data_IF_057749908416
#
_entry.id   IF_057749908416
#
_cell.length_a   1.000
_cell.length_b   1.000
_cell.length_c   1.000
_cell.angle_alpha   90.00
_cell.angle_beta   90.00
_cell.angle_gamma   90.00
#
_symmetry.space_group_name_H-M   'P 1'
#
loop_
_entity.id
_entity.type
_entity.pdbx_description
1 polymer ?
#
# COMPACT_ATOMS: atom_id res chain seq x y z
N UNK A 1 9.16 -95.12 14.35
CA UNK A 1 9.36 -93.59 14.91
C UNK A 1 9.15 -92.86 14.01
N UNK A 2 8.10 -91.38 14.27
CA UNK A 2 8.39 -90.26 13.68
C UNK A 2 8.16 -90.24 11.92
N UNK A 3 7.31 -89.08 11.41
CA UNK A 3 6.81 -88.24 12.25
C UNK A 3 6.12 -87.58 10.65
N UNK A 4 4.83 -86.83 11.36
CA UNK A 4 3.62 -86.21 10.30
C UNK A 4 3.98 -85.00 10.02
N UNK A 5 3.35 -84.00 9.02
CA UNK A 5 3.40 -82.89 8.91
C UNK A 5 4.12 -82.42 7.53
N UNK A 6 3.44 -82.03 6.21
CA UNK A 6 3.50 -81.11 5.05
C UNK A 6 2.49 -80.38 5.13
N UNK A 7 1.81 -79.17 5.68
CA UNK A 7 0.91 -78.46 5.01
C UNK A 7 1.02 -76.88 6.41
N UNK A 8 1.92 -75.96 5.97
CA UNK A 8 2.31 -74.69 6.19
C UNK A 8 0.95 -73.25 5.94
N UNK A 9 0.05 -72.84 6.66
CA UNK A 9 -0.53 -71.94 7.26
C UNK A 9 0.54 -70.51 7.84
N UNK A 10 0.40 -69.39 7.37
CA UNK A 10 0.04 -68.03 7.05
C UNK A 10 0.13 -67.64 8.78
N UNK A 11 1.18 -66.93 8.74
CA UNK A 11 1.02 -65.99 10.04
C UNK A 11 1.25 -64.40 9.60
N UNK A 12 0.26 -63.52 9.79
CA UNK A 12 0.46 -62.40 9.30
C UNK A 12 1.66 -61.08 9.68
N UNK A 13 2.24 -59.89 9.17
CA UNK A 13 2.99 -59.31 10.27
C UNK A 13 2.32 -57.91 9.55
N UNK A 14 1.05 -57.06 10.37
CA UNK A 14 0.57 -55.41 10.27
C UNK A 14 1.87 -54.97 10.64
N UNK A 15 1.97 -53.91 9.78
CA UNK A 15 2.28 -52.71 10.62
C UNK A 15 2.61 -51.89 8.83
N UNK A 16 0.97 -51.06 8.96
CA UNK A 16 0.93 -49.58 8.03
C UNK A 16 0.82 -48.58 8.86
N UNK A 17 1.71 -47.64 9.26
CA UNK A 17 1.34 -46.25 9.69
C UNK A 17 0.20 -45.81 8.93
N UNK A 18 -0.34 -44.96 9.69
CA UNK A 18 -1.53 -44.45 9.33
C UNK A 18 -1.48 -42.97 8.48
N UNK A 19 -1.78 -42.80 7.15
CA UNK A 19 -1.42 -41.13 6.56
C UNK A 19 -0.61 -41.65 5.25
N UNK A 20 -0.41 -42.78 4.74
CA UNK A 20 0.18 -42.42 3.08
C UNK A 20 -0.79 -43.48 2.85
N UNK A 21 -1.40 -43.52 1.96
CA UNK A 21 -2.31 -43.89 0.68
C UNK A 21 -2.41 -43.76 -0.21
N UNK A 22 -1.26 -44.05 -1.09
CA UNK A 22 -0.69 -44.11 -2.39
C UNK A 22 -1.69 -44.68 -3.62
N UNK A 23 -2.79 -44.18 -3.28
CA UNK A 23 -3.67 -44.68 -4.37
C UNK A 23 -4.00 -43.51 -5.52
N UNK A 24 -3.48 -43.43 -6.65
CA UNK A 24 -3.70 -42.65 -7.24
C UNK A 24 -5.11 -41.58 -7.93
N UNK A 25 -5.40 -40.77 -7.13
CA UNK A 25 -6.81 -40.08 -7.70
C UNK A 25 -6.98 -39.66 -8.94
N UNK A 26 -7.92 -40.07 -9.70
CA UNK A 26 -8.61 -39.36 -11.31
C UNK A 26 -7.69 -37.88 -11.18
N UNK A 27 -7.05 -37.68 -11.67
CA UNK A 27 -6.51 -36.08 -11.93
C UNK A 27 -7.87 -35.69 -12.15
N UNK A 28 -8.21 -34.82 -11.60
CA UNK A 28 -8.97 -33.81 -11.50
C UNK A 28 -8.22 -32.65 -12.96
N UNK A 29 -8.99 -32.20 -14.27
CA UNK A 29 -8.24 -31.11 -15.04
C UNK A 29 -7.80 -30.30 -13.78
N UNK A 30 -6.75 -30.00 -14.23
CA UNK A 30 -5.81 -28.70 -14.11
C UNK A 30 -6.91 -27.91 -14.74
N UNK A 31 -7.17 -26.55 -13.50
CA UNK A 31 -7.60 -25.19 -14.43
C UNK A 31 -7.34 -24.81 -15.36
N UNK A 32 -6.96 -25.24 -16.84
CA UNK A 32 -6.81 -24.40 -18.06
C UNK A 32 -7.17 -23.10 -17.55
N UNK A 33 -6.94 -21.95 -18.12
CA UNK A 33 -7.45 -20.67 -17.36
C UNK A 33 -8.65 -20.60 -18.46
N UNK A 34 -9.75 -20.60 -18.28
CA UNK A 34 -10.64 -20.48 -19.01
C UNK A 34 -10.61 -18.64 -19.86
N UNK A 35 -10.73 -19.03 -20.74
CA UNK A 35 -10.41 -17.84 -21.46
C UNK A 35 -11.75 -16.76 -20.76
N UNK A 36 -11.61 -16.01 -20.10
CA UNK A 36 -12.16 -15.37 -19.23
C UNK A 36 -12.29 -14.39 -20.38
N UNK A 37 -13.86 -13.92 -20.78
CA UNK A 37 -14.24 -12.93 -21.59
C UNK A 37 -13.47 -11.38 -21.18
N UNK A 38 -12.09 -10.82 -22.02
CA UNK A 38 -11.40 -9.70 -21.44
C UNK A 38 -12.50 -8.64 -21.65
N UNK A 39 -12.77 -7.86 -21.15
CA UNK A 39 -13.72 -6.72 -21.83
C UNK A 39 -12.46 -5.19 -21.71
N UNK A 40 -12.78 -3.99 -22.70
CA UNK A 40 -12.34 -3.15 -23.21
C UNK A 40 -12.73 -2.04 -22.47
N UNK A 41 -12.22 -1.25 -21.43
CA UNK A 41 -12.92 -0.12 -20.88
C UNK A 41 -11.66 0.92 -21.44
N UNK A 42 -12.56 2.26 -22.00
CA UNK A 42 -12.00 3.36 -22.58
C UNK A 42 -11.86 4.43 -21.65
N UNK A 43 -11.20 4.89 -20.94
CA UNK A 43 -11.17 6.31 -19.82
C UNK A 43 -10.73 7.37 -20.49
N UNK A 44 -11.54 8.75 -20.75
CA UNK A 44 -11.05 9.89 -21.03
C UNK A 44 -10.49 10.63 -19.94
N UNK A 45 -9.86 11.54 -20.38
CA UNK A 45 -8.46 12.42 -19.48
C UNK A 45 -9.65 12.97 -18.07
N UNK A 46 -8.46 13.23 -17.23
CA UNK A 46 -9.35 13.28 -16.32
C UNK A 46 -9.94 12.59 -15.16
N UNK A 47 -10.77 11.02 -15.95
CA UNK A 47 -11.21 10.26 -15.40
C UNK A 47 -10.95 8.97 -14.46
N UNK A 48 -11.24 8.21 -13.80
CA UNK A 48 -10.89 6.72 -13.10
C UNK A 48 -12.03 5.80 -13.54
N UNK A 49 -11.22 4.42 -13.61
CA UNK A 49 -12.08 3.50 -13.15
C UNK A 49 -11.78 2.95 -11.88
N UNK A 50 -13.19 2.90 -10.84
CA UNK A 50 -12.84 2.77 -9.48
C UNK A 50 -13.42 0.97 -9.53
N UNK A 51 -13.41 -0.15 -8.58
CA UNK A 51 -13.31 -1.14 -8.84
C UNK A 51 -13.40 -1.54 -6.99
N UNK A 52 -13.99 -2.93 -6.79
CA UNK A 52 -13.68 -3.61 -5.60
C UNK A 52 -13.71 -5.54 -6.27
N UNK A 53 -12.90 -5.71 -5.69
CA UNK A 53 -12.84 -6.96 -5.75
C UNK A 53 -12.92 -8.27 -4.53
N UNK A 54 -13.50 -8.78 -4.73
CA UNK A 54 -14.19 -9.85 -3.36
C UNK A 54 -12.40 -10.44 -3.09
N UNK A 55 -12.09 -11.05 -2.19
CA UNK A 55 -11.02 -11.72 -1.87
C UNK A 55 -10.99 -13.26 -2.13
N UNK A 56 -12.17 -14.02 -3.07
CA UNK A 56 -11.96 -15.46 -3.72
C UNK A 56 -12.15 -14.77 -5.12
N UNK A 57 -11.93 -13.40 -5.44
CA UNK A 57 -11.83 -13.30 -6.96
C UNK A 57 -10.47 -12.88 -7.47
N UNK A 58 -10.23 -12.49 -8.71
CA UNK A 58 -9.23 -11.74 -9.30
C UNK A 58 -9.52 -10.81 -10.60
N UNK A 59 -9.44 -9.70 -10.22
CA UNK A 59 -9.47 -8.43 -11.89
C UNK A 59 -7.81 -8.23 -12.32
N UNK A 60 -8.21 -8.81 -13.22
CA UNK A 60 -7.05 -8.48 -14.29
C UNK A 60 -7.08 -7.24 -15.22
N UNK A 61 -6.22 -6.20 -14.94
CA UNK A 61 -6.03 -4.54 -15.02
C UNK A 61 -4.49 -5.35 -16.15
N UNK A 62 -5.05 -4.18 -17.59
CA UNK A 62 -3.68 -4.02 -18.22
C UNK A 62 -3.80 -3.00 -19.40
N UNK A 63 -2.74 -2.27 -19.38
CA UNK A 63 -2.71 -0.75 -19.97
C UNK A 63 -2.72 -0.91 -21.89
N UNK A 64 -3.38 -1.08 -22.43
CA UNK A 64 -3.07 -1.09 -23.74
C UNK A 64 -2.61 0.08 -24.47
N UNK A 65 -3.39 1.34 -24.17
CA UNK A 65 -3.07 2.18 -25.22
C UNK A 65 -2.54 4.16 -23.91
N UNK A 66 -2.57 4.82 -23.89
CA UNK A 66 -2.15 5.94 -23.23
C UNK A 66 -1.20 5.91 -21.59
N UNK A 67 -1.79 6.86 -20.84
CA UNK A 67 -0.90 7.01 -19.42
C UNK A 67 -2.04 6.54 -18.47
N UNK A 68 -1.55 5.86 -17.74
CA UNK A 68 -2.77 5.14 -16.39
C UNK A 68 -2.30 5.46 -15.07
N UNK A 69 -2.52 5.68 -13.83
CA UNK A 69 -1.45 5.29 -13.10
C UNK A 69 -3.09 4.77 -11.65
N UNK A 70 -2.12 4.09 -10.99
CA UNK A 70 -3.08 3.28 -9.60
C UNK A 70 -2.65 3.97 -8.56
N UNK A 71 -3.11 5.04 -7.67
CA UNK A 71 -2.48 5.70 -6.50
C UNK A 71 -1.03 6.29 -6.76
N UNK A 72 -0.75 6.90 -8.44
CA UNK A 72 -0.06 7.92 -8.04
C UNK A 72 0.89 6.92 -8.96
N UNK A 73 0.91 5.41 -9.03
CA UNK A 73 2.63 4.75 -9.59
C UNK A 73 1.65 4.11 -10.79
N UNK A 74 2.27 4.69 -12.09
CA UNK A 74 2.63 4.44 -13.15
C UNK A 74 2.38 3.01 -13.65
N UNK A 75 1.31 2.81 -14.48
CA UNK A 75 0.60 1.43 -15.21
C UNK A 75 1.80 1.00 -16.10
N UNK A 76 2.38 -0.05 -16.44
CA UNK A 76 3.69 -0.28 -17.69
C UNK A 76 2.77 -0.65 -18.96
N UNK A 77 2.93 -0.50 -20.15
CA UNK A 77 1.84 -0.40 -21.27
C UNK A 77 2.02 -2.27 -21.42
N UNK A 78 0.87 -2.77 -21.82
CA UNK A 78 0.89 -3.91 -21.98
C UNK A 78 1.98 -5.16 -21.02
N UNK A 79 1.62 -4.49 -19.28
CA UNK A 79 1.82 -5.54 -18.15
C UNK A 79 0.58 -5.68 -17.40
N UNK A 80 0.11 -7.03 -17.18
CA UNK A 80 -1.04 -7.29 -16.72
C UNK A 80 -0.98 -7.71 -15.00
N UNK A 81 -1.70 -6.39 -14.54
CA UNK A 81 -1.46 -6.47 -12.93
C UNK A 81 -2.83 -7.41 -12.66
N UNK A 82 -2.84 -7.93 -11.11
CA UNK A 82 -4.02 -8.61 -10.19
C UNK A 82 -4.15 -8.25 -9.44
N UNK A 83 -5.97 -8.09 -9.12
CA UNK A 83 -6.10 -7.36 -8.12
C UNK A 83 -7.23 -8.05 -7.43
N UNK A 84 -6.85 -8.86 -6.04
CA UNK A 84 -7.36 -9.48 -4.92
C UNK A 84 -8.06 -8.96 -3.96
N UNK A 85 -9.37 -8.81 -3.28
CA UNK A 85 -9.76 -8.09 -2.17
C UNK A 85 -9.81 -6.77 -1.65
N UNK A 86 -9.58 -6.47 -2.97
CA UNK A 86 -9.12 -4.73 -2.32
C UNK A 86 -10.15 -3.98 -3.14
N UNK A 87 -10.14 -2.73 -2.61
CA UNK A 87 -11.21 -1.44 -3.62
C UNK A 87 -9.60 -0.51 -4.05
N UNK A 88 -10.06 0.09 -5.48
CA UNK A 88 -8.91 0.21 -6.57
C UNK A 88 -9.32 1.80 -7.33
N UNK A 89 -8.27 2.72 -7.51
CA UNK A 89 -8.97 3.34 -8.63
C UNK A 89 -7.61 3.44 -9.61
N UNK A 90 -7.92 3.56 -10.71
CA UNK A 90 -6.97 3.99 -12.06
C UNK A 90 -7.23 4.72 -12.47
N UNK A 91 -6.48 5.99 -12.64
CA UNK A 91 -6.97 7.10 -12.85
C UNK A 91 -5.87 7.44 -14.01
N UNK A 92 -6.60 8.88 -15.22
CA UNK A 92 -5.44 9.11 -16.65
C UNK A 92 -5.70 10.44 -16.40
N UNK A 93 -4.64 11.03 -16.47
CA UNK A 93 -4.20 12.15 -17.22
C UNK A 93 -5.20 12.76 -18.13
N UNK A 94 -4.30 12.19 -19.05
CA UNK A 94 -4.41 12.42 -20.76
C UNK A 94 -5.17 11.47 -21.69
N UNK A 95 -6.03 10.47 -20.99
CA UNK A 95 -6.92 9.46 -21.63
C UNK A 95 -6.14 7.90 -21.55
N UNK A 96 -7.06 6.84 -21.25
CA UNK A 96 -6.20 5.40 -21.87
C UNK A 96 -7.34 4.49 -22.39
N UNK A 97 -6.64 3.40 -22.23
CA UNK A 97 -7.73 2.22 -23.16
C UNK A 97 -6.97 1.18 -21.82
N UNK A 98 -7.72 0.44 -21.16
CA UNK A 98 -7.73 -0.78 -20.45
C UNK A 98 -7.90 -1.51 -21.35
N UNK A 99 -7.45 -3.10 -20.82
CA UNK A 99 -8.16 -4.31 -20.66
C UNK A 99 -8.20 -5.04 -19.57
N UNK A 100 -9.40 -5.25 -19.45
CA UNK A 100 -9.62 -5.61 -17.83
C UNK A 100 -10.56 -7.14 -18.15
N UNK A 101 -10.23 -7.90 -17.40
CA UNK A 101 -10.21 -9.65 -17.25
C UNK A 101 -10.89 -9.81 -15.49
N UNK A 102 -11.79 -11.00 -15.55
CA UNK A 102 -11.54 -11.30 -14.87
C UNK A 102 -13.31 -10.40 -14.12
N UNK A 103 -13.53 -10.81 -12.17
CA UNK A 103 -15.10 -9.88 -12.27
C UNK A 103 -14.82 -9.63 -10.83
N UNK A 104 -15.61 -7.74 -11.02
CA UNK A 104 -15.20 -7.78 -9.88
C UNK A 104 -16.56 -7.60 -9.37
N UNK A 105 -16.82 -7.29 -8.05
CA UNK A 105 -18.02 -7.25 -7.31
C UNK A 105 -18.78 -5.06 -7.46
N UNK A 106 -18.22 -4.42 -7.70
CA UNK A 106 -18.35 -3.33 -8.28
C UNK A 106 -17.79 -3.02 -9.29
N UNK A 107 -17.97 -2.30 -10.14
CA UNK A 107 -16.95 -1.31 -11.41
C UNK A 107 -17.63 -0.36 -11.98
N UNK A 108 -17.08 0.65 -12.21
CA UNK A 108 -17.54 1.98 -13.04
C UNK A 108 -16.27 3.36 -13.25
N UNK A 109 -16.87 3.66 -13.94
CA UNK A 109 -16.16 4.95 -14.39
C UNK A 109 -16.60 6.52 -13.48
N UNK A 110 -15.70 6.56 -12.58
CA UNK A 110 -15.79 8.45 -12.11
C UNK A 110 -14.96 9.52 -12.70
N UNK A 111 -15.96 10.72 -13.30
CA UNK A 111 -15.61 11.59 -13.63
C UNK A 111 -15.26 13.10 -12.53
N UNK A 112 -15.53 12.68 -11.49
CA UNK A 112 -15.46 13.37 -10.44
C UNK A 112 -14.16 12.63 -9.12
N UNK A 113 -13.02 13.24 -9.17
CA UNK A 113 -11.60 12.86 -8.47
C UNK A 113 -10.94 13.77 -7.64
N UNK A 114 -10.47 13.31 -6.84
CA UNK A 114 -9.73 14.28 -6.01
C UNK A 114 -8.08 14.31 -6.86
N UNK A 115 -7.99 14.16 -7.57
CA UNK A 115 -6.47 14.14 -8.28
C UNK A 115 -6.09 15.59 -8.86
N UNK A 116 -6.75 16.22 -8.93
CA UNK A 116 -6.20 17.60 -9.00
C UNK A 116 -5.62 18.02 -8.00
N UNK A 117 -6.63 18.18 -6.71
CA UNK A 117 -6.04 18.45 -5.29
C UNK A 117 -4.73 17.89 -4.51
N UNK A 118 -4.98 16.24 -5.41
CA UNK A 118 -3.41 15.37 -4.65
C UNK A 118 -2.12 16.31 -5.77
N UNK A 119 -2.80 17.13 -7.10
CA UNK A 119 -1.40 17.23 -7.46
C UNK A 119 -0.77 18.42 -7.24
N UNK A 120 -1.56 19.30 -7.16
CA UNK A 120 -1.54 20.71 -6.29
C UNK A 120 -0.79 20.20 -5.42
N UNK A 121 -1.34 19.44 -4.03
CA UNK A 121 -0.83 19.34 -2.92
C UNK A 121 1.03 18.86 -2.97
N UNK A 122 0.95 17.77 -4.26
CA UNK A 122 2.48 17.17 -4.28
C UNK A 122 3.61 18.54 -4.85
N UNK A 123 2.74 19.58 -5.57
CA UNK A 123 3.67 20.49 -6.24
C UNK A 123 4.17 21.77 -5.01
N UNK A 124 3.29 21.83 -3.97
CA UNK A 124 3.65 22.52 -3.09
C UNK A 124 4.36 22.45 -2.09
N UNK A 125 4.27 20.90 -1.85
CA UNK A 125 5.25 19.86 -1.25
C UNK A 125 6.71 19.87 -1.67
N UNK A 126 6.41 20.08 -3.05
CA UNK A 126 8.07 19.55 -4.07
C UNK A 126 8.94 20.85 -3.39
N UNK A 127 7.65 22.10 -4.07
CA UNK A 127 8.35 23.54 -3.52
C UNK A 127 9.38 23.75 -2.56
N UNK A 128 8.55 22.84 -1.12
CA UNK A 128 9.41 22.92 0.21
C UNK A 128 10.45 22.07 -0.14
N UNK A 129 10.43 21.00 -1.07
CA UNK A 129 11.47 19.85 -0.42
C UNK A 129 12.78 21.10 -1.78
N UNK A 130 12.89 21.42 -2.52
CA UNK A 130 13.16 22.23 -3.46
C UNK A 130 14.48 23.45 -2.44
N UNK A 131 13.53 23.96 -1.90
CA UNK A 131 13.93 24.54 -0.92
C UNK A 131 14.91 24.53 0.11
N UNK A 132 14.33 23.49 0.83
CA UNK A 132 15.08 22.36 1.75
C UNK A 132 16.29 21.64 1.45
N UNK A 133 16.66 21.72 0.12
CA UNK A 133 17.63 20.77 -0.50
C UNK A 133 18.71 22.24 -0.49
N UNK A 134 18.66 23.45 -0.85
CA UNK A 134 18.92 24.42 -1.15
C UNK A 134 19.71 25.07 -0.13
N UNK A 135 19.06 24.93 0.94
CA UNK A 135 19.11 25.99 2.37
C UNK A 135 19.82 24.29 3.08
N UNK A 136 19.84 23.35 2.58
CA UNK A 136 20.51 21.99 3.45
C UNK A 136 19.38 21.76 4.81
N UNK A 137 18.20 22.20 4.87
CA UNK A 137 17.22 22.04 5.63
C UNK A 137 16.63 20.95 5.64
N UNK A 138 15.58 20.54 6.91
CA UNK A 138 14.72 19.47 6.55
C UNK A 138 13.47 20.17 5.51
N UNK A 139 13.29 19.01 5.02
CA UNK A 139 11.53 19.12 3.72
C UNK A 139 9.94 18.90 4.72
N UNK A 140 9.65 19.13 3.81
CA UNK A 140 8.09 18.76 4.67
C UNK A 140 7.56 17.98 5.34
N UNK A 141 6.80 18.43 6.18
CA UNK A 141 6.44 16.76 7.89
C UNK A 141 4.99 17.64 7.51
N UNK A 142 3.97 16.36 6.73
CA UNK A 142 2.66 16.26 6.62
C UNK A 142 2.12 15.18 7.24
N UNK A 143 0.96 15.42 8.10
CA UNK A 143 -0.24 15.10 9.03
C UNK A 143 -1.40 14.91 7.60
N UNK A 144 -1.75 13.81 7.35
CA UNK A 144 -3.22 13.67 6.82
C UNK A 144 -3.97 13.14 7.94
N UNK A 145 -4.95 14.10 7.70
CA UNK A 145 -6.51 13.45 8.93
C UNK A 145 -7.49 13.93 8.25
N UNK A 146 -8.72 12.79 9.16
CA UNK A 146 -9.88 12.67 8.91
C UNK A 146 -10.13 11.48 8.96
N UNK A 147 -11.86 11.67 8.86
CA UNK A 147 -12.79 10.78 9.14
C UNK A 147 -12.09 8.79 8.55
N UNK A 148 -12.75 7.85 9.20
CA UNK A 148 -12.70 6.81 8.63
C UNK A 148 -13.29 6.73 6.80
N UNK A 149 -12.42 6.00 6.32
CA UNK A 149 -12.63 5.61 4.62
C UNK A 149 -12.64 7.30 3.82
N UNK A 150 -11.98 8.33 4.16
CA UNK A 150 -11.91 9.23 3.90
C UNK A 150 -10.79 9.42 2.63
N UNK A 151 -10.32 8.31 1.90
CA UNK A 151 -9.33 7.82 1.29
C UNK A 151 -7.93 9.10 1.64
N UNK A 152 -7.51 8.73 3.19
CA UNK A 152 -6.23 9.15 3.39
C UNK A 152 -5.03 8.47 3.03
N UNK A 153 -4.92 6.69 3.31
CA UNK A 153 -4.26 5.88 2.79
C UNK A 153 -3.88 6.22 1.13
N UNK A 154 -5.31 6.51 0.40
CA UNK A 154 -4.44 6.48 -0.90
C UNK A 154 -4.09 8.03 -1.39
N UNK A 155 -4.27 9.01 -0.92
CA UNK A 155 -3.75 9.74 -0.61
C UNK A 155 -2.22 9.99 -0.53
N UNK A 156 -1.82 9.54 0.96
CA UNK A 156 -0.51 9.65 1.07
C UNK A 156 0.17 8.59 0.14
N UNK A 157 -0.11 7.68 -0.28
CA UNK A 157 0.39 6.84 -1.56
C UNK A 157 0.50 7.72 -2.82
N UNK A 158 -0.53 8.32 -3.19
CA UNK A 158 -0.30 9.27 -4.05
C UNK A 158 0.89 10.18 -4.07
N UNK A 159 0.77 10.66 -2.86
CA UNK A 159 1.79 11.95 -2.74
C UNK A 159 3.37 10.97 -2.39
N UNK A 160 3.11 10.15 -2.17
CA UNK A 160 4.33 9.46 -1.88
C UNK A 160 5.24 8.40 -3.47
N UNK A 161 4.16 8.35 -4.29
CA UNK A 161 4.49 8.05 -5.51
C UNK A 161 4.73 9.14 -6.76
N UNK A 162 4.40 10.22 -6.23
CA UNK A 162 4.26 11.71 -7.29
C UNK A 162 5.76 11.86 -6.48
N UNK A 163 6.52 12.27 -5.06
CA UNK A 163 7.80 12.54 -4.84
C UNK A 163 8.72 11.88 -5.12
N UNK A 164 8.31 10.26 -5.35
CA UNK A 164 9.48 9.03 -6.02
C UNK A 164 9.87 9.38 -7.10
N UNK A 165 8.52 9.77 -7.87
CA UNK A 165 8.65 9.83 -9.52
C UNK A 165 9.55 11.14 -9.71
N UNK A 166 9.39 12.25 -8.95
CA UNK A 166 10.32 13.81 -8.87
C UNK A 166 11.87 12.65 -8.18
N UNK A 167 12.45 12.26 -8.04
CA UNK A 167 13.32 11.69 -7.59
C UNK A 167 13.87 12.09 -6.11
N UNK A 168 12.34 12.09 -5.34
CA UNK A 168 12.71 12.34 -4.47
C UNK A 168 12.99 10.76 -3.10
N UNK A 169 13.29 10.67 -1.91
CA UNK A 169 12.98 9.68 -1.27
C UNK A 169 12.38 9.92 0.03
N UNK A 170 10.82 10.21 0.29
CA UNK A 170 10.12 10.49 1.13
C UNK A 170 10.02 9.22 1.83
N UNK A 171 9.72 9.60 3.58
CA UNK A 171 9.24 8.74 4.50
C UNK A 171 7.81 8.72 4.52
N UNK A 172 7.09 7.59 4.09
CA UNK A 172 5.85 7.55 4.31
C UNK A 172 5.86 6.51 5.97
N UNK A 173 4.80 7.53 6.96
CA UNK A 173 4.71 6.82 8.47
C UNK A 173 3.22 6.40 8.76
N UNK A 174 2.91 4.95 9.03
CA UNK A 174 1.35 4.87 9.18
C UNK A 174 1.35 4.93 10.88
N UNK A 175 0.28 5.45 11.20
CA UNK A 175 0.31 5.67 12.67
C UNK A 175 -1.14 4.75 12.95
N UNK A 176 -1.93 4.12 11.65
CA UNK A 176 -3.25 3.03 11.83
C UNK A 176 -2.66 2.34 12.22
N UNK A 177 -3.27 1.56 13.59
CA UNK A 177 -3.02 -0.27 13.99
C UNK A 177 -3.12 -0.83 12.84
N UNK A 178 -4.68 -0.82 11.97
CA UNK A 178 -5.79 -1.37 11.48
C UNK A 178 -5.19 -1.38 10.53
N UNK A 179 -4.49 -0.70 9.63
CA UNK A 179 -3.69 -0.70 8.28
C UNK A 179 -2.22 -1.75 8.37
N UNK A 180 -2.61 -2.92 7.32
CA UNK A 180 -0.76 -3.77 7.83
C UNK A 180 0.05 -2.75 6.80
N UNK A 181 0.90 -1.50 6.67
CA UNK A 181 1.61 -1.53 5.83
C UNK A 181 2.84 -1.18 6.15
N UNK A 182 3.18 -2.57 5.28
CA UNK A 182 4.90 -3.09 5.27
C UNK A 182 4.91 -4.26 6.35
N UNK A 183 4.22 -4.94 7.47
CA UNK A 183 3.83 -5.55 8.41
C UNK A 183 2.42 -5.89 8.61
N UNK A 184 2.32 -6.84 9.85
CA UNK A 184 1.44 -7.11 9.93
C UNK A 184 0.06 -6.17 11.32
N UNK A 185 -0.96 -6.38 10.38
CA UNK A 185 -1.81 -5.28 11.77
C UNK A 185 -1.42 -5.27 12.65
N UNK A 186 -2.18 -4.25 13.69
CA UNK A 186 -1.46 -4.26 15.35
C UNK A 186 -0.25 -3.28 15.01
N UNK A 187 0.32 -2.92 14.16
CA UNK A 187 1.49 -2.58 14.22
C UNK A 187 1.65 -0.96 13.21
N UNK A 188 2.49 -0.10 14.34
CA UNK A 188 2.77 1.13 13.71
C UNK A 188 4.16 1.27 12.67
N UNK A 189 4.04 1.70 11.54
CA UNK A 189 5.45 1.43 10.86
C UNK A 189 5.68 2.93 9.95
N UNK A 190 7.18 2.60 9.59
CA UNK A 190 7.79 3.99 8.86
C UNK A 190 8.59 3.36 8.22
N UNK A 191 8.87 3.77 7.15
CA UNK A 191 9.93 2.99 5.81
C UNK A 191 9.51 4.37 4.87
N UNK A 192 10.74 4.15 4.39
CA UNK A 192 11.33 4.98 3.15
C UNK A 192 11.21 4.36 2.18
N UNK A 193 10.72 5.52 1.02
CA UNK A 193 10.23 5.12 -0.27
C UNK A 193 11.68 5.74 -1.38
N UNK A 194 12.38 5.06 -1.96
CA UNK A 194 13.55 5.05 -2.55
C UNK A 194 13.33 4.83 -4.29
N UNK A 195 12.24 4.27 -4.56
CA UNK A 195 11.87 3.12 -5.16
C UNK A 195 10.31 3.56 -5.56
N UNK A 196 9.69 3.03 -6.53
CA UNK A 196 8.50 2.84 -6.94
C UNK A 196 7.42 1.82 -5.99
N UNK A 197 6.46 2.17 -5.88
CA UNK A 197 5.72 1.67 -5.06
C UNK A 197 4.58 -0.12 -5.87
N UNK A 198 4.34 -0.82 -5.28
CA UNK A 198 4.58 -2.03 -6.01
C UNK A 198 3.04 -1.88 -6.18
N UNK A 199 2.29 -2.37 -7.63
CA UNK A 199 1.03 -1.92 -7.39
C UNK A 199 -0.16 -2.88 -7.24
N UNK A 200 0.11 -4.29 -7.39
CA UNK A 200 -0.05 -5.30 -6.67
C UNK A 200 -0.26 -5.51 -5.00
N UNK A 201 0.80 -5.81 -4.91
CA UNK A 201 0.99 -5.69 -2.97
C UNK A 201 0.67 -4.55 -2.37
N UNK A 202 0.21 -3.05 -3.00
CA UNK A 202 -0.12 -1.94 -2.31
C UNK A 202 1.18 -0.95 -1.88
N UNK A 203 1.80 -1.38 -1.20
CA UNK A 203 3.13 -0.81 -0.39
C UNK A 203 4.49 -1.33 -1.05
N UNK A 204 4.88 -2.47 -1.30
CA UNK A 204 5.78 -3.13 -1.91
C UNK A 204 5.61 -4.40 -0.93
N UNK A 205 6.72 -5.34 -0.76
CA UNK A 205 7.14 -6.49 -0.01
C UNK A 205 8.24 -5.79 1.06
N UNK A 206 8.49 -6.44 2.32
CA UNK A 206 9.51 -6.33 2.99
C UNK A 206 11.00 -6.99 2.13
N UNK A 207 11.94 -6.98 2.73
CA UNK A 207 13.31 -7.46 2.85
C UNK A 207 12.86 -9.39 2.44
N UNK A 208 13.58 -10.28 1.69
CA UNK A 208 13.01 -11.39 1.44
C UNK A 208 14.49 -12.09 0.81
N UNK A 209 14.72 -13.05 0.71
CA UNK A 209 16.19 -13.76 0.69
C UNK A 209 16.66 -14.39 -0.75
N UNK A 210 15.83 -13.52 -1.54
CA UNK A 210 15.45 -13.94 -2.84
C UNK A 210 15.21 -12.66 -3.60
N UNK A 211 15.53 -12.64 -5.31
CA UNK A 211 15.13 -11.73 -6.36
C UNK A 211 13.37 -11.59 -6.33
N UNK A 212 13.59 -10.15 -6.31
CA UNK A 212 12.34 -9.51 -5.86
C UNK A 212 12.22 -8.46 -7.57
N UNK A 213 11.06 -8.67 -7.73
CA UNK A 213 10.18 -7.78 -9.26
C UNK A 213 10.40 -6.09 -9.18
N UNK A 214 10.21 -6.03 -7.94
CA UNK A 214 9.87 -4.49 -7.20
C UNK A 214 11.12 -4.36 -5.67
N UNK A 215 11.60 -3.42 -5.65
CA UNK A 215 12.35 -3.03 -5.01
C UNK A 215 12.31 -3.39 -3.48
N UNK A 216 12.45 -4.14 -2.84
CA UNK A 216 11.77 -3.95 -1.07
C UNK A 216 12.05 -3.07 -0.44
N UNK A 217 11.36 -2.89 0.71
CA UNK A 217 11.27 -1.71 1.42
C UNK A 217 11.76 -2.13 2.82
N UNK A 218 12.43 -1.01 3.70
CA UNK A 218 13.28 -1.46 5.17
C UNK A 218 12.19 -1.04 5.80
N UNK A 219 10.74 -0.91 6.41
CA UNK A 219 10.31 -0.49 7.44
C UNK A 219 10.85 -0.59 9.27
N UNK A 220 10.46 0.04 9.40
CA UNK A 220 11.31 0.54 10.79
C UNK A 220 9.53 0.00 11.61
N UNK A 221 8.92 -0.88 12.14
CA UNK A 221 7.75 -1.69 13.22
C UNK A 221 8.30 -1.42 14.24
N UNK A 222 6.81 -0.76 14.71
CA UNK A 222 6.53 -1.06 16.29
C UNK A 222 5.34 -1.74 16.41
N UNK A 223 5.05 -3.07 17.63
CA UNK A 223 4.11 -3.82 17.21
C UNK A 223 3.14 -3.00 18.85
N UNK A 224 1.62 -2.50 18.38
CA UNK A 224 0.93 -2.36 19.20
C UNK A 224 -0.35 -3.00 19.86
N UNK A 225 -0.75 -3.88 19.04
CA UNK A 225 -1.19 -5.27 19.45
C UNK A 225 -2.80 -5.07 19.81
N UNK A 226 -2.99 -3.70 19.52
CA UNK A 226 -4.64 -3.39 19.74
C UNK A 226 -4.98 -2.73 18.45
N UNK A 227 -6.21 -2.49 18.12
CA UNK A 227 -7.07 -2.32 16.97
C UNK A 227 -7.45 -1.14 16.73
N UNK A 228 -7.87 -0.14 18.12
CA UNK A 228 -8.02 1.23 17.86
C UNK A 228 -6.75 2.13 18.52
N UNK A 229 -6.57 3.41 18.46
CA UNK A 229 -5.36 4.09 18.88
C UNK A 229 -6.06 4.43 20.61
N UNK A 230 -7.02 4.60 20.57
CA UNK A 230 -7.82 4.93 21.87
C UNK A 230 -7.72 3.90 22.70
N UNK A 231 -7.69 2.68 22.44
CA UNK A 231 -8.03 1.69 23.62
C UNK A 231 -6.77 1.51 24.39
N UNK A 232 -5.80 2.14 24.10
CA UNK A 232 -4.71 1.33 24.80
C UNK A 232 -3.28 3.13 24.98
N UNK A 233 -3.00 2.96 26.26
CA UNK A 233 -2.40 3.56 27.19
C UNK A 233 -0.60 3.95 26.37
N UNK A 234 -0.53 2.92 25.79
CA UNK A 234 0.86 2.75 25.04
C UNK A 234 1.02 3.03 23.77
N UNK A 235 -0.07 4.01 23.25
CA UNK A 235 0.20 4.84 21.87
C UNK A 235 0.67 5.81 21.53
N UNK A 236 0.49 6.54 22.61
CA UNK A 236 1.48 7.67 22.68
C UNK A 236 3.24 7.30 23.00
N UNK A 237 3.62 6.53 24.03
CA UNK A 237 4.67 6.35 23.75
C UNK A 237 5.49 5.90 22.88
N UNK A 238 4.56 4.79 22.13
CA UNK A 238 4.48 4.16 21.05
C UNK A 238 5.17 5.29 19.84
N UNK A 239 4.36 6.75 19.43
CA UNK A 239 4.65 7.48 19.03
C UNK A 239 6.11 8.17 19.06
N UNK A 240 5.75 8.23 20.35
CA UNK A 240 7.36 9.42 20.94
C UNK A 240 8.33 8.16 20.46
N UNK A 241 8.48 7.23 20.49
CA UNK A 241 9.62 6.17 20.10
C UNK A 241 10.09 6.69 18.76
N UNK A 242 8.42 6.00 17.95
CA UNK A 242 8.56 6.20 16.52
C UNK A 242 9.34 7.54 16.52
N UNK A 243 8.51 8.72 16.61
CA UNK A 243 9.39 9.84 16.20
C UNK A 243 10.93 10.16 15.98
N UNK A 244 10.74 9.82 17.73
CA UNK A 244 12.85 9.70 18.34
C UNK A 244 13.59 8.64 16.67
N UNK A 245 13.13 7.58 16.66
CA UNK A 245 13.49 6.72 15.41
C UNK A 245 13.74 7.61 14.13
N UNK A 246 12.67 7.82 14.24
CA UNK A 246 12.22 8.79 12.49
C UNK A 246 13.27 9.69 12.48
N UNK A 247 13.47 10.86 13.50
CA UNK A 247 14.46 11.67 13.44
C UNK A 247 15.86 11.18 13.53
N UNK A 248 16.09 10.29 14.19
CA UNK A 248 17.62 10.18 14.46
C UNK A 248 18.15 9.80 12.87
N UNK A 249 16.80 8.84 12.02
CA UNK A 249 17.42 8.25 10.98
C UNK A 249 17.79 9.12 10.29
N UNK A 250 16.53 9.95 9.51
CA UNK A 250 16.88 11.69 9.15
C UNK A 250 18.01 12.11 9.13
N UNK A 251 18.60 12.58 10.38
CA UNK A 251 20.20 13.21 10.69
C UNK A 251 20.89 12.62 9.82
N UNK A 252 21.13 11.10 9.86
CA UNK A 252 21.99 9.65 9.02
C UNK A 252 21.64 9.51 7.18
N UNK A 253 20.45 10.37 6.97
CA UNK A 253 20.37 10.29 5.79
C UNK A 253 19.61 11.82 4.92
N UNK A 254 20.75 12.53 4.08
CA UNK A 254 20.10 13.91 4.15
C UNK A 254 18.88 13.77 2.94
N UNK A 255 19.50 12.82 2.37
CA UNK A 255 18.26 12.75 1.04
C UNK A 255 16.87 12.50 1.08
N UNK A 256 16.70 11.82 1.89
CA UNK A 256 15.14 11.37 3.39
C UNK A 256 15.13 12.51 4.17
N UNK A 257 15.92 13.48 4.60
CA UNK A 257 16.05 14.32 5.17
C UNK A 257 14.79 15.51 4.38
N UNK A 258 15.70 16.09 3.66
CA UNK A 258 15.26 16.86 2.20
C UNK A 258 14.03 16.48 1.57
N UNK A 259 13.11 15.59 1.71
CA UNK A 259 12.37 15.00 0.90
C UNK A 259 10.98 14.74 1.95
N UNK A 260 10.95 15.07 3.06
CA UNK A 260 10.65 15.17 4.20
C UNK A 260 9.68 14.05 4.56
N UNK A 261 8.57 14.01 5.42
CA UNK A 261 7.68 12.71 5.52
C UNK A 261 6.19 13.00 5.63
N UNK A 262 5.10 11.74 5.35
CA UNK A 262 3.98 11.86 5.23
C UNK A 262 3.50 10.95 6.39
N UNK A 263 2.57 11.66 7.11
CA UNK A 263 1.98 10.34 8.61
C UNK A 263 0.61 10.07 7.92
N UNK A 264 0.21 9.05 8.00
CA UNK A 264 -1.35 8.29 7.92
C UNK A 264 -1.39 8.26 8.94
N UNK A 265 -2.52 8.71 9.61
CA UNK A 265 -3.48 8.70 11.11
C UNK A 265 -4.85 7.83 11.11
N UNK A 266 -4.93 7.13 11.79
CA UNK A 266 -6.41 6.32 12.25
C UNK A 266 -7.04 7.63 12.05
N UNK A 267 -8.64 6.76 11.40
CA UNK A 267 -9.76 7.62 11.04
C UNK A 267 -10.34 8.06 12.38
N UNK A 268 -9.90 7.13 13.34
CA UNK A 268 -10.74 7.33 14.80
C UNK A 268 -10.47 8.50 15.52
N UNK A 269 -8.94 9.09 14.96
CA UNK A 269 -8.75 10.45 15.78
C UNK A 269 -9.49 11.61 15.14
N UNK A 270 -9.82 11.56 14.00
CA UNK A 270 -10.73 13.14 13.57
C UNK A 270 -12.12 13.23 14.09
N UNK A 271 -12.57 12.42 14.88
CA UNK A 271 -14.21 12.48 14.70
C UNK A 271 -14.45 12.70 16.73
N UNK A 272 -14.32 14.29 16.99
CA UNK A 272 -15.52 14.89 18.01
C UNK A 272 -15.16 14.51 19.62
N UNK A 273 -14.49 13.48 19.92
CA UNK A 273 -14.49 13.22 21.61
C UNK A 273 -13.06 14.05 22.33
N UNK A 274 -13.72 14.69 22.81
CA UNK A 274 -12.54 15.33 23.55
C UNK A 274 -11.32 15.20 23.78
N UNK A 275 -10.84 13.67 23.66
CA UNK A 275 -10.20 13.16 24.43
C UNK A 275 -8.97 13.34 22.82
N UNK A 276 -9.34 13.03 21.80
CA UNK A 276 -9.20 12.52 20.37
C UNK A 276 -8.46 13.74 19.90
N UNK A 277 -8.30 14.98 19.93
CA UNK A 277 -7.21 16.15 19.40
C UNK A 277 -6.53 15.96 20.27
N UNK A 278 -6.03 15.39 21.22
CA UNK A 278 -5.03 15.54 22.30
C UNK A 278 -3.52 13.99 21.76
N UNK A 279 -4.25 13.38 21.17
CA UNK A 279 -3.33 12.27 19.84
C UNK A 279 -3.13 13.12 18.94
N UNK A 280 -3.69 14.08 18.42
CA UNK A 280 -2.91 14.05 17.40
C UNK A 280 -2.39 15.70 17.27
N UNK A 281 -2.40 16.51 18.47
CA UNK A 281 -1.29 17.64 19.18
C UNK A 281 -0.20 16.38 19.58
N UNK A 282 -0.19 15.21 20.45
CA UNK A 282 1.17 14.99 20.70
C UNK A 282 1.28 14.28 19.65
N UNK A 283 1.50 13.79 18.51
CA UNK A 283 1.64 13.09 17.10
C UNK A 283 2.57 14.29 16.39
N UNK A 284 1.62 15.38 16.55
CA UNK A 284 2.29 16.75 15.98
C UNK A 284 3.48 17.14 16.92
N UNK A 285 3.38 17.51 18.46
CA UNK A 285 4.68 18.23 19.23
C UNK A 285 5.95 17.02 19.23
N UNK A 286 5.36 15.39 19.06
CA UNK A 286 6.89 14.81 18.60
C UNK A 286 7.11 14.63 17.49
N UNK A 287 6.43 14.83 16.23
CA UNK A 287 7.40 15.14 14.98
C UNK A 287 7.46 16.63 14.78
N UNK A 288 7.21 17.42 15.58
CA UNK A 288 7.85 18.70 15.36
C UNK A 288 8.69 18.87 16.07
N UNK A 289 9.58 18.71 17.64
CA UNK A 289 10.56 18.82 18.17
C UNK A 289 11.45 18.85 17.95
N UNK A 290 12.15 18.47 16.58
CA UNK A 290 13.50 18.78 16.46
C UNK A 290 13.76 19.65 15.29
N UNK A 291 12.97 20.06 14.61
CA UNK A 291 12.58 21.70 14.03
C UNK A 291 12.68 22.94 14.13
N UNK A 292 12.78 24.08 14.03
CA UNK A 292 12.70 25.15 14.41
C UNK A 292 11.99 25.99 13.21
N UNK A 293 11.46 25.17 12.24
CA UNK A 293 11.08 25.95 10.95
C UNK A 293 9.34 25.14 11.31
N UNK A 294 8.41 26.28 11.42
CA UNK A 294 7.27 26.22 11.19
C UNK A 294 6.62 25.29 10.20
N UNK A 295 6.29 23.87 10.23
CA UNK A 295 5.37 23.53 9.13
C UNK A 295 4.83 22.83 9.31
N UNK A 296 2.90 22.94 9.50
CA UNK A 296 1.89 22.26 10.37
C UNK A 296 0.86 22.11 8.78
N UNK A 297 1.42 21.67 8.05
CA UNK A 297 0.63 21.18 6.94
C UNK A 297 -0.05 20.13 7.73
N UNK A 298 -1.54 20.09 7.92
CA UNK A 298 -2.74 19.17 8.12
C UNK A 298 -3.36 19.02 6.90
N UNK A 299 -3.60 18.17 6.09
CA UNK A 299 -4.43 17.93 4.79
C UNK A 299 -5.57 17.39 5.51
N UNK A 300 -6.70 18.15 5.70
CA UNK A 300 -8.15 17.47 5.88
C UNK A 300 -8.40 17.18 4.39
N UNK A 301 -9.44 15.82 4.74
CA UNK A 301 -10.19 14.99 3.55
C UNK A 301 -11.59 15.42 4.08
N UNK A 302 -12.32 15.76 3.40
CA UNK A 302 -13.28 16.02 3.18
C UNK A 302 -14.80 14.77 3.64
N UNK A 303 -16.13 14.86 4.26
CA UNK A 303 -17.22 15.89 4.02
C UNK A 303 -17.13 16.80 5.62
N UNK A 304 -16.11 17.47 5.90
CA UNK A 304 -16.43 18.83 6.60
C UNK A 304 -17.12 19.86 5.97
N UNK A 305 -18.31 20.16 5.82
CA UNK A 305 -18.95 21.42 5.35
C UNK A 305 -18.57 22.73 5.76
N UNK A 306 -17.95 23.58 5.28
CA UNK A 306 -17.65 25.16 5.58
C UNK A 306 -16.25 24.97 6.42
N UNK A 307 -15.46 25.02 5.63
CA UNK A 307 -14.13 25.84 5.19
C UNK A 307 -13.78 26.05 4.36
N UNK A 308 -13.08 27.21 3.95
CA UNK A 308 -12.64 26.91 2.51
C UNK A 308 -11.03 26.49 2.11
N UNK A 309 -11.33 26.01 1.39
CA UNK A 309 -9.99 25.20 0.93
C UNK A 309 -8.42 24.60 1.94
N UNK A 310 -8.16 23.59 1.28
CA UNK A 310 -6.70 23.12 1.45
C UNK A 310 -5.75 23.82 2.04
N UNK A 311 -5.93 23.73 3.90
CA UNK A 311 -5.13 24.56 4.19
C UNK A 311 -3.97 24.33 4.65
N UNK A 312 -2.59 24.31 3.43
CA UNK A 312 -1.11 24.34 3.46
C UNK A 312 -1.12 25.70 4.38
N UNK A 313 -0.91 25.54 5.72
CA UNK A 313 -0.42 26.90 6.48
C UNK A 313 0.83 27.15 5.81
N UNK A 314 0.79 27.60 4.56
CA UNK A 314 2.00 28.77 4.20
C UNK A 314 1.74 30.17 4.97
N UNK A 315 1.85 30.50 6.03
CA UNK A 315 1.68 31.88 6.73
C UNK A 315 2.71 31.78 7.48
N UNK A 316 3.81 32.83 6.94
CA UNK A 316 4.43 33.77 7.61
C UNK A 316 3.67 34.69 8.69
N UNK A 317 4.13 34.79 9.89
CA UNK A 317 3.49 35.92 10.82
C UNK A 317 1.97 36.98 11.38
N UNK A 318 1.67 36.47 12.15
CA UNK A 318 0.36 37.36 13.10
C UNK A 318 -0.89 36.64 13.30
N UNK A 319 -1.44 36.84 14.33
CA UNK A 319 -2.24 36.42 14.59
C UNK A 319 -3.76 36.93 14.07
N UNK A 320 -4.78 36.24 14.10
CA UNK A 320 -6.08 36.59 14.60
C UNK A 320 -6.76 35.09 14.66
N UNK A 321 -8.49 35.49 15.40
CA UNK A 321 -9.22 33.96 15.60
C UNK A 321 -10.29 34.83 15.49
N UNK A 322 -11.25 34.32 14.95
CA UNK A 322 -12.45 34.15 14.03
C UNK A 322 -13.57 32.35 14.08
N UNK A 323 -14.23 32.51 14.89
CA UNK A 323 -15.29 31.67 15.08
C UNK A 323 -16.48 32.22 14.93
N UNK A 324 -17.38 30.89 13.22
CA UNK A 324 -18.64 31.18 13.51
C UNK A 324 -19.65 29.74 13.13
N UNK A 325 -21.09 30.12 13.19
CA UNK A 325 -21.75 28.75 13.76
C UNK A 325 -22.21 28.37 12.36
N UNK A 326 -22.84 27.03 12.77
CA UNK A 326 -23.59 26.10 11.73
C UNK A 326 -24.78 25.88 11.65
N UNK A 327 -25.32 25.74 10.58
CA UNK A 327 -27.25 25.12 10.42
C UNK A 327 -27.01 23.93 9.55
N UNK A 328 -27.56 23.24 9.34
CA UNK A 328 -28.44 22.03 8.55
C UNK A 328 -27.57 20.56 7.83
N UNK A 329 -27.94 19.68 7.23
CA UNK A 329 -28.27 18.40 7.58
C UNK A 329 -28.29 18.01 6.11
N UNK A 330 -27.84 16.40 6.22
CA UNK A 330 -28.38 15.15 4.73
C UNK A 330 -27.32 15.41 4.25
N UNK A 331 -26.98 13.73 3.85
CA UNK A 331 -26.83 12.63 3.83
C UNK A 331 -26.02 11.61 3.63
N UNK A 332 -25.45 10.60 4.23
CA UNK A 332 -24.42 9.45 4.46
C UNK A 332 -25.31 8.07 4.24
N UNK A 333 -24.42 7.31 3.14
CA UNK A 333 -24.63 6.00 3.27
C UNK A 333 -23.71 5.30 3.94
N UNK A 334 -24.31 4.72 4.80
CA UNK A 334 -23.36 3.41 5.95
C UNK A 334 -22.68 2.05 5.14
N UNK A 335 -21.72 2.03 5.32
CA UNK A 335 -21.00 0.55 5.03
C UNK A 335 -20.95 -0.50 6.10
N UNK A 336 -21.63 -1.80 6.99
CA UNK A 336 -21.31 -2.13 7.89
C UNK A 336 -19.98 -3.07 8.42
N UNK A 337 -19.66 -3.08 9.67
CA UNK A 337 -18.37 -3.18 10.34
C UNK A 337 -17.82 -4.40 9.62
N UNK A 338 -18.01 -5.40 8.66
CA UNK A 338 -17.45 -6.74 8.59
C UNK A 338 -16.33 -6.19 7.70
N UNK A 339 -15.64 -5.50 7.23
CA UNK A 339 -14.97 -5.43 5.68
C UNK A 339 -12.91 -5.52 6.67
N UNK A 340 -13.41 -4.68 7.61
CA UNK A 340 -11.87 -4.39 8.68
C UNK A 340 -11.34 -5.80 9.12
N UNK A 341 -11.98 -6.89 9.29
CA UNK A 341 -11.22 -8.30 9.73
C UNK A 341 -10.18 -8.79 8.47
N UNK A 342 -10.95 -8.79 7.21
CA UNK A 342 -10.59 -9.46 6.23
C UNK A 342 -9.62 -8.67 5.67
N UNK A 343 -9.50 -7.08 5.37
CA UNK A 343 -8.39 -6.20 5.22
C UNK A 343 -6.74 -6.77 5.94
N UNK A 344 -6.88 -7.39 7.36
CA UNK A 344 -6.18 -7.53 8.19
C UNK A 344 -5.26 -9.03 7.55
N UNK A 345 -6.34 -9.96 7.26
CA UNK A 345 -6.03 -11.03 6.84
C UNK A 345 -5.08 -10.86 6.03
N UNK A 346 -5.04 -10.06 4.79
CA UNK A 346 -4.31 -10.38 3.25
C UNK A 346 -2.50 -10.29 4.19
N UNK A 347 -2.25 -9.08 4.68
CA UNK A 347 -0.84 -8.46 4.96
C UNK A 347 -0.32 -9.97 6.42
N UNK A 348 -1.21 -10.35 6.96
CA UNK A 348 -0.77 -11.37 7.96
C UNK A 348 -0.08 -12.86 7.05
N UNK A 349 -0.85 -12.92 6.01
CA UNK A 349 -0.38 -13.91 5.02
C UNK A 349 0.32 -14.22 4.14
N UNK A 350 0.59 -12.69 3.77
CA UNK A 350 1.55 -12.07 2.99
C UNK A 350 3.22 -12.59 3.63
N UNK A 351 3.32 -11.59 4.61
CA UNK A 351 4.57 -11.97 5.42
C UNK A 351 5.07 -12.91 5.64
N UNK A 352 4.84 -14.38 5.91
CA UNK A 352 5.37 -15.68 5.92
C UNK A 352 5.19 -16.37 4.68
N UNK A 353 4.57 -15.73 3.38
CA UNK A 353 4.94 -16.95 2.59
C UNK A 353 5.18 -16.08 0.86
N UNK A 354 6.06 -14.72 1.17
CA UNK A 354 5.73 -13.85 -0.13
C UNK A 354 4.90 -14.00 -1.46
N UNK A 355 4.52 -13.00 -2.16
CA UNK A 355 4.12 -13.20 -3.32
C UNK A 355 4.24 -13.88 -4.05
N UNK A 356 3.30 -14.51 -4.71
CA UNK A 356 3.25 -15.40 -5.93
C UNK A 356 4.28 -14.64 -7.34
N UNK A 357 5.90 -15.36 -7.63
CA UNK A 357 6.23 -14.47 -8.82
C UNK A 357 5.72 -15.27 -9.70
N UNK A 358 5.31 -14.43 -11.05
CA UNK A 358 4.85 -15.07 -11.81
C UNK A 358 5.96 -15.65 -12.66
N UNK A 359 5.68 -16.81 -12.97
CA UNK A 359 6.53 -17.65 -13.90
C UNK A 359 6.42 -17.28 -15.35
N UNK A 360 7.45 -16.53 -15.88
CA UNK A 360 7.88 -16.31 -17.13
C UNK A 360 8.50 -17.54 -18.23
N UNK A 361 7.81 -18.21 -18.97
CA UNK A 361 8.20 -19.32 -19.73
C UNK A 361 8.98 -19.04 -21.05
N UNK A 362 10.38 -18.74 -20.35
CA UNK A 362 11.60 -19.08 -21.11
C UNK A 362 11.67 -20.17 -22.02
N UNK A 363 11.41 -20.60 -23.52
CA UNK A 363 11.29 -21.01 -24.52
C UNK A 363 13.28 -21.45 -24.38
N UNK A 364 13.83 -22.37 -23.72
CA UNK A 364 14.74 -22.87 -23.54
C UNK A 364 15.58 -22.75 -26.15
N UNK A 365 16.32 -21.74 -26.12
CA UNK A 365 17.04 -22.46 -27.66
C UNK A 365 17.98 -23.02 -27.66
N UNK A 366 18.37 -23.67 -27.86
CA UNK A 366 19.77 -24.59 -27.63
C UNK A 366 20.92 -23.37 -28.06
N UNK A 367 22.05 -23.43 -27.52
CA UNK A 367 23.34 -23.18 -28.62
C UNK A 367 24.40 -23.54 -29.58
N UNK A 368 24.02 -23.04 -30.95
CA UNK A 368 24.98 -23.69 -32.08
C UNK A 368 26.74 -23.16 -31.20
N UNK A 369 26.93 -24.27 -31.92
CA UNK A 369 28.85 -23.74 -31.37
C UNK A 369 29.64 -23.70 -32.06
N UNK A 370 30.31 -22.69 -31.63
CA UNK A 370 31.27 -21.53 -32.42
C UNK A 370 32.33 -22.31 -32.74
N UNK A 371 33.20 -21.95 -34.09
CA UNK A 371 34.18 -22.86 -34.30
C UNK A 371 35.50 -22.32 -34.66
N UNK A 372 36.56 -21.76 -33.34
CA UNK A 372 37.48 -21.99 -33.08
C UNK A 372 38.38 -20.68 -34.53
N UNK A 373 38.74 -19.75 -34.98
CA UNK A 373 39.86 -19.28 -35.65
C UNK A 373 40.76 -19.32 -35.55
N UNK A 374 41.60 -19.57 -35.63
CA UNK A 374 43.19 -19.62 -35.92
C UNK A 374 43.50 -17.75 -35.49
N UNK A 375 44.01 -17.02 -34.90
CA UNK A 375 45.11 -15.94 -35.25
C UNK A 375 46.43 -16.09 -35.52
N UNK A 376 46.92 -16.36 -36.53
CA UNK A 376 48.91 -16.39 -36.79
C UNK A 376 49.58 -14.85 -35.89
N UNK A 377 50.32 -15.62 -34.88
CA UNK A 377 51.56 -14.71 -35.26
C UNK A 377 52.58 -15.82 -34.04
#
# INVERSE_FOLDING_TARGET
MSTKLLRALQIDNMFALPGLNLSAQPSEPLNVPSSSATRTQELSANTEYRFEVAFARALTIKLLTGTAEYFGTELAPSSTYTFSGTKGAVFTWHGCKLEVGGEAESEYVAEETQMIGAANAHFALESLRERAVQTRDAGPRVLVVGPENAGKTSLVKTLIAYAVKSGRQPMAINLDPRQGMLSVPGSLTAAVFSSIIDIEEGWGSSPISGPSPTPVKMPLVYHYGLRDAEEGKVFRPLVTRMALAVTSRLEEDPASKQAGFIIDTPGGIGQGKAGQYENIEHIISEFSGACDVHCRDVIPTPPYNNLPWLAIRLQSSHSHNIKHNTNNRQSTSSSSSAPSASTQTSPANTLPKGSPIPSTSSASTSPAAASTAQKNT
#
